data_IF_261293738988
#
_entry.id   IF_261293738988
#
_cell.length_a   1.000
_cell.length_b   1.000
_cell.length_c   1.000
_cell.angle_alpha   90.00
_cell.angle_beta   90.00
_cell.angle_gamma   90.00
#
_symmetry.space_group_name_H-M   'P 1'
#
loop_
_entity.id
_entity.type
_entity.pdbx_description
1 polymer ?
#
# COMPACT_ATOMS: atom_id res chain seq x y z
N UNK A 1 28.75 23.78 -24.52
CA UNK A 1 28.76 22.59 -23.72
C UNK A 1 27.83 22.50 -22.61
N UNK A 2 26.74 21.42 -22.17
CA UNK A 2 25.56 21.79 -21.23
C UNK A 2 26.52 20.52 -20.43
N UNK A 3 27.10 20.96 -18.86
CA UNK A 3 27.08 20.20 -17.57
C UNK A 3 25.99 19.95 -17.18
N UNK A 4 25.77 18.60 -16.81
CA UNK A 4 25.05 18.19 -15.75
C UNK A 4 25.59 17.10 -14.85
N UNK A 5 25.50 16.82 -13.28
CA UNK A 5 25.90 16.35 -12.46
C UNK A 5 25.13 14.88 -12.52
N UNK A 6 26.01 13.83 -12.61
CA UNK A 6 24.77 12.56 -12.80
C UNK A 6 24.70 11.94 -11.61
N UNK A 7 24.37 12.51 -10.49
CA UNK A 7 24.02 12.51 -8.87
C UNK A 7 24.72 11.26 -8.77
N UNK A 8 26.01 11.32 -8.54
CA UNK A 8 27.13 10.20 -8.24
C UNK A 8 27.42 10.56 -6.68
N UNK A 9 28.41 9.28 -6.58
CA UNK A 9 28.65 9.47 -4.92
C UNK A 9 30.21 10.27 -4.74
N UNK A 10 30.11 11.36 -4.63
CA UNK A 10 30.96 12.33 -4.12
C UNK A 10 32.09 11.76 -3.29
N UNK A 11 31.83 11.00 -2.93
CA UNK A 11 32.99 10.15 -1.58
C UNK A 11 33.07 8.42 -2.40
N UNK A 12 34.15 7.45 -2.44
CA UNK A 12 34.48 6.17 -3.08
C UNK A 12 35.60 5.85 -1.69
N UNK A 13 35.07 5.01 -1.64
CA UNK A 13 36.10 3.87 -0.55
C UNK A 13 35.87 2.59 -1.41
N UNK A 14 37.30 2.28 -1.97
CA UNK A 14 37.86 1.27 -2.82
C UNK A 14 37.83 -0.13 -1.46
N UNK A 15 38.39 -1.67 -2.54
CA UNK A 15 38.74 -2.48 -1.81
C UNK A 15 39.27 -3.03 -0.62
N UNK A 16 40.55 -1.78 -0.68
CA UNK A 16 41.94 -1.69 0.55
C UNK A 16 41.37 -0.52 1.07
N UNK A 17 40.25 0.12 1.40
CA UNK A 17 39.77 0.54 2.18
C UNK A 17 40.18 2.30 2.01
N UNK A 18 40.87 2.91 0.78
CA UNK A 18 41.84 3.74 0.09
C UNK A 18 40.60 5.14 0.27
N UNK A 19 39.65 5.57 1.40
CA UNK A 19 38.86 7.04 0.79
C UNK A 19 39.76 7.39 0.11
N UNK A 20 38.57 8.03 -1.24
CA UNK A 20 38.69 9.33 -2.37
C UNK A 20 38.02 9.65 -2.43
N UNK A 21 37.30 11.16 -3.40
CA UNK A 21 36.64 11.65 -3.66
C UNK A 21 36.37 11.47 -5.32
N UNK A 22 35.23 11.34 -5.57
CA UNK A 22 34.82 10.86 -7.04
C UNK A 22 33.64 11.84 -7.77
N UNK A 23 33.33 11.68 -8.74
CA UNK A 23 32.01 12.25 -9.00
C UNK A 23 31.97 12.21 -10.54
N UNK A 24 30.62 11.96 -10.84
CA UNK A 24 30.31 11.89 -12.21
C UNK A 24 29.66 12.91 -13.02
N UNK A 25 29.72 13.33 -14.61
CA UNK A 25 29.27 14.81 -15.05
C UNK A 25 28.69 13.66 -16.45
N UNK A 26 27.72 14.30 -17.08
CA UNK A 26 27.21 14.33 -18.28
C UNK A 26 27.44 15.30 -19.04
N UNK A 27 28.63 15.78 -19.92
CA UNK A 27 28.99 16.67 -21.08
C UNK A 27 27.77 16.43 -21.96
N UNK A 28 27.22 17.48 -22.54
CA UNK A 28 26.27 17.55 -24.13
C UNK A 28 26.35 19.01 -24.50
N UNK A 29 26.76 18.26 -26.11
CA UNK A 29 27.03 19.43 -27.07
C UNK A 29 25.49 19.90 -27.35
N UNK A 30 25.30 21.10 -27.91
CA UNK A 30 24.59 22.07 -27.87
C UNK A 30 23.46 21.28 -30.26
N UNK A 31 25.00 21.05 -30.85
CA UNK A 31 24.73 20.80 -31.76
C UNK A 31 25.78 19.82 -32.67
N UNK A 32 25.30 18.88 -33.44
CA UNK A 32 26.38 17.49 -33.51
C UNK A 32 27.64 18.15 -34.46
N UNK A 33 27.97 19.46 -34.79
CA UNK A 33 28.69 19.87 -35.45
C UNK A 33 30.41 19.94 -34.51
N UNK A 34 30.23 19.22 -33.40
CA UNK A 34 31.32 19.90 -32.07
C UNK A 34 31.90 18.53 -31.89
N UNK A 35 32.96 17.98 -31.62
CA UNK A 35 33.42 16.62 -31.60
C UNK A 35 33.45 17.04 -29.61
N UNK A 36 32.52 16.71 -29.52
CA UNK A 36 32.31 16.56 -27.55
C UNK A 36 33.27 15.56 -27.13
N UNK A 37 33.81 14.58 -27.87
CA UNK A 37 34.75 13.91 -27.25
C UNK A 37 36.05 14.72 -26.74
N UNK A 38 36.55 15.11 -27.74
CA UNK A 38 37.70 15.97 -27.43
C UNK A 38 37.76 17.10 -26.59
N UNK A 39 35.85 18.20 -26.81
CA UNK A 39 36.06 18.68 -25.71
C UNK A 39 35.83 18.08 -24.15
N UNK A 40 34.84 17.06 -23.98
CA UNK A 40 35.13 16.46 -22.12
C UNK A 40 36.27 16.21 -22.37
N UNK A 41 37.33 15.49 -22.90
CA UNK A 41 38.99 15.43 -22.62
C UNK A 41 39.82 16.70 -22.11
N UNK A 42 38.99 17.86 -22.94
CA UNK A 42 40.00 19.13 -22.42
C UNK A 42 39.26 19.70 -21.14
N UNK A 43 37.94 19.70 -21.49
CA UNK A 43 37.17 20.03 -19.45
C UNK A 43 37.75 19.05 -18.85
N UNK A 44 37.73 18.37 -18.68
CA UNK A 44 38.27 16.97 -17.93
C UNK A 44 40.03 17.67 -17.24
N UNK A 45 40.45 17.82 -18.31
CA UNK A 45 41.52 18.09 -17.32
C UNK A 45 42.90 16.92 -17.66
N UNK A 46 43.98 16.79 -16.70
CA UNK A 46 45.12 15.90 -16.59
C UNK A 46 45.02 15.66 -15.19
N UNK A 47 45.62 13.70 -14.45
CA UNK A 47 46.12 13.69 -13.68
C UNK A 47 47.27 14.54 -13.10
N UNK A 48 46.82 14.37 -11.81
CA UNK A 48 48.14 15.42 -11.38
C UNK A 48 47.90 16.96 -11.14
N UNK A 49 46.34 17.48 -11.55
CA UNK A 49 45.78 18.83 -11.51
C UNK A 49 44.44 18.96 -10.36
N UNK A 50 44.68 20.11 -9.84
CA UNK A 50 43.26 20.09 -9.06
C UNK A 50 42.06 19.93 -9.57
N UNK A 51 41.04 19.51 -8.81
CA UNK A 51 39.59 18.82 -9.42
C UNK A 51 39.22 20.33 -9.98
N UNK A 52 38.56 20.46 -10.99
CA UNK A 52 37.70 20.98 -11.89
C UNK A 52 36.33 20.87 -11.13
N UNK A 53 35.73 21.58 -10.79
CA UNK A 53 33.78 21.42 -10.09
C UNK A 53 33.36 22.37 -10.96
N UNK A 54 32.15 21.64 -11.16
CA UNK A 54 31.48 22.68 -12.48
C UNK A 54 30.66 23.62 -11.73
N UNK A 55 30.37 24.81 -12.20
CA UNK A 55 29.54 26.03 -11.50
C UNK A 55 28.43 25.51 -11.33
N UNK A 56 27.84 26.68 -10.57
CA UNK A 56 26.08 26.29 -10.36
C UNK A 56 25.44 26.31 -11.98
N UNK A 57 25.32 27.46 -13.08
CA UNK A 57 25.12 27.40 -14.16
C UNK A 57 25.53 26.36 -15.33
N UNK A 58 26.54 25.11 -14.76
CA UNK A 58 26.26 23.99 -15.84
C UNK A 58 27.35 24.59 -17.19
N UNK A 59 27.86 25.50 -17.35
CA UNK A 59 28.90 26.59 -18.20
C UNK A 59 30.11 26.21 -18.10
N UNK A 60 30.69 26.40 -17.12
CA UNK A 60 31.99 26.61 -16.58
C UNK A 60 32.12 25.63 -14.97
N UNK A 61 33.85 25.86 -14.80
CA UNK A 61 34.54 24.81 -13.42
C UNK A 61 34.95 25.98 -12.77
N UNK A 62 35.29 25.74 -11.26
CA UNK A 62 35.85 26.19 -10.73
C UNK A 62 37.09 25.08 -10.01
N UNK A 63 38.06 25.41 -10.12
CA UNK A 63 39.49 24.42 -9.24
C UNK A 63 38.87 24.08 -7.83
N UNK A 64 38.98 23.28 -7.32
CA UNK A 64 39.33 22.65 -6.42
C UNK A 64 40.51 22.80 -5.95
N UNK A 65 41.29 23.35 -4.60
CA UNK A 65 42.90 23.17 -4.72
C UNK A 65 43.15 22.18 -3.50
N UNK A 66 41.79 21.68 -2.91
CA UNK A 66 42.02 20.52 -2.26
C UNK A 66 42.04 18.88 -2.58
N UNK A 67 41.87 18.77 -3.86
CA UNK A 67 41.66 17.47 -4.29
C UNK A 67 42.85 17.82 -5.36
N UNK A 68 43.67 16.51 -5.70
CA UNK A 68 44.55 16.13 -7.10
C UNK A 68 43.51 15.12 -7.78
N UNK A 69 43.71 15.35 -8.48
CA UNK A 69 42.87 14.11 -9.42
C UNK A 69 43.80 13.18 -10.03
N UNK A 70 43.33 11.78 -9.44
CA UNK A 70 44.18 10.88 -9.88
C UNK A 70 43.81 9.91 -10.79
N UNK A 71 42.55 10.22 -11.20
CA UNK A 71 41.92 9.30 -12.41
C UNK A 71 40.98 10.15 -13.24
N UNK A 72 41.16 10.36 -14.54
CA UNK A 72 39.92 10.22 -15.05
C UNK A 72 39.66 9.35 -16.41
N UNK A 73 38.02 9.28 -16.35
CA UNK A 73 37.72 8.61 -17.35
C UNK A 73 36.45 9.03 -18.44
N UNK A 74 36.80 9.46 -19.19
CA UNK A 74 35.53 9.61 -20.56
C UNK A 74 34.94 9.03 -21.47
N UNK A 75 33.73 8.47 -21.13
CA UNK A 75 33.24 7.59 -21.91
C UNK A 75 31.72 8.28 -22.59
N UNK A 76 32.35 8.05 -24.00
CA UNK A 76 31.01 8.39 -25.00
C UNK A 76 30.24 7.95 -24.69
N UNK A 77 28.72 8.12 -24.70
CA UNK A 77 27.54 7.31 -24.88
C UNK A 77 26.61 7.63 -25.89
N UNK A 78 26.47 8.76 -26.59
CA UNK A 78 26.19 9.20 -28.00
C UNK A 78 26.91 9.87 -28.51
N UNK A 79 26.55 10.27 -29.75
CA UNK A 79 27.25 11.34 -30.73
C UNK A 79 27.12 12.69 -29.82
N UNK A 80 26.13 13.18 -29.05
CA UNK A 80 26.06 14.30 -28.30
C UNK A 80 26.45 14.70 -26.86
N UNK A 81 26.55 12.90 -26.13
CA UNK A 81 26.81 12.84 -24.90
C UNK A 81 27.99 12.21 -24.19
N UNK A 82 28.53 12.64 -23.19
CA UNK A 82 30.14 12.50 -22.93
C UNK A 82 30.07 12.35 -21.78
N UNK A 83 29.52 10.95 -20.72
CA UNK A 83 30.31 10.63 -18.94
C UNK A 83 31.82 10.88 -19.27
N UNK A 84 31.99 12.06 -17.76
CA UNK A 84 32.74 12.46 -17.55
C UNK A 84 32.87 11.77 -15.90
N UNK A 85 33.79 10.66 -15.75
CA UNK A 85 33.90 10.23 -13.74
C UNK A 85 35.57 10.78 -13.43
N UNK A 86 35.70 11.09 -12.23
CA UNK A 86 36.29 11.86 -11.97
C UNK A 86 36.64 10.77 -10.38
N UNK A 87 38.41 10.30 -10.46
CA UNK A 87 38.66 10.18 -8.55
C UNK A 87 39.86 11.30 -8.19
N UNK A 88 39.97 11.59 -7.43
CA UNK A 88 40.32 12.36 -6.60
C UNK A 88 41.05 12.03 -5.29
N UNK A 89 42.18 12.69 -4.78
CA UNK A 89 42.55 12.38 -3.16
C UNK A 89 43.13 14.02 -2.82
N UNK A 90 43.14 13.90 -1.62
CA UNK A 90 43.99 15.32 -1.30
C UNK A 90 44.71 15.57 -1.76
N UNK A 91 45.08 16.52 -1.62
CA UNK A 91 46.25 17.46 -2.12
C UNK A 91 47.26 17.62 -1.27
N UNK A 92 47.59 17.14 -0.15
CA UNK A 92 48.70 16.91 0.46
C UNK A 92 49.25 15.81 -0.19
N UNK A 93 48.65 15.10 -0.44
CA UNK A 93 48.95 13.83 -1.10
C UNK A 93 48.90 12.39 -0.36
N UNK A 94 48.35 13.31 0.85
CA UNK A 94 48.14 11.56 1.87
C UNK A 94 46.95 11.06 1.62
N UNK A 95 47.29 9.70 1.77
CA UNK A 95 46.16 8.61 1.34
C UNK A 95 45.98 8.51 2.59
N UNK A 96 44.17 8.52 2.56
CA UNK A 96 43.45 8.07 3.59
C UNK A 96 43.13 6.70 3.81
N UNK A 97 43.80 5.87 4.13
CA UNK A 97 43.18 4.41 4.84
C UNK A 97 42.47 3.92 5.83
N UNK A 98 41.90 3.03 5.85
CA UNK A 98 41.27 2.67 6.88
C UNK A 98 41.88 1.25 7.44
N UNK A 99 41.86 1.63 9.15
CA UNK A 99 42.69 0.76 9.67
C UNK A 99 42.61 -0.55 9.49
N UNK A 100 43.33 -1.51 8.76
CA UNK A 100 42.70 -3.42 8.17
C UNK A 100 41.95 -3.75 9.10
N UNK A 101 41.98 -3.81 10.56
CA UNK A 101 41.36 -4.07 11.21
C UNK A 101 40.24 -3.73 11.56
N UNK A 102 39.44 -2.55 11.00
CA UNK A 102 38.35 -1.53 11.27
C UNK A 102 37.41 -2.10 10.72
N UNK A 103 37.67 -2.17 9.62
CA UNK A 103 36.40 -3.06 8.69
C UNK A 103 35.50 -4.12 9.08
N UNK A 104 33.94 -3.61 9.36
CA UNK A 104 33.01 -4.22 10.09
C UNK A 104 31.78 -4.56 9.25
N UNK A 105 31.24 -5.31 8.05
CA UNK A 105 29.80 -5.18 8.02
C UNK A 105 28.86 -6.23 8.72
N UNK A 106 27.65 -5.15 9.16
CA UNK A 106 26.38 -5.63 9.85
C UNK A 106 25.17 -5.74 9.62
N UNK A 107 25.13 -6.72 9.01
CA UNK A 107 23.00 -6.78 9.09
C UNK A 107 22.32 -6.77 10.40
N UNK A 108 21.57 -5.63 10.37
CA UNK A 108 20.65 -5.69 11.72
C UNK A 108 19.41 -6.35 11.60
N UNK A 109 18.54 -6.51 12.28
CA UNK A 109 17.39 -7.42 12.44
C UNK A 109 16.23 -6.85 11.69
N UNK A 110 16.36 -5.86 11.37
CA UNK A 110 15.63 -4.59 10.19
C UNK A 110 16.19 -4.68 8.82
N UNK A 111 17.04 -5.64 8.65
CA UNK A 111 17.37 -5.35 7.25
C UNK A 111 18.46 -4.27 6.62
N UNK A 112 18.73 -3.23 7.68
CA UNK A 112 20.10 -2.23 7.37
C UNK A 112 20.89 -3.16 7.15
N UNK A 113 21.56 -2.66 5.99
CA UNK A 113 23.22 -3.39 6.09
C UNK A 113 23.94 -2.17 6.22
N UNK A 114 24.70 -2.34 7.19
CA UNK A 114 25.50 -1.01 7.22
C UNK A 114 27.43 -1.25 6.97
N UNK A 115 27.93 -0.79 6.46
CA UNK A 115 29.82 -0.92 6.43
C UNK A 115 29.95 0.44 7.52
N UNK A 116 31.19 -0.36 8.28
CA UNK A 116 32.14 0.44 9.55
C UNK A 116 33.18 0.44 8.81
N UNK A 117 34.07 1.63 9.25
CA UNK A 117 35.60 2.08 9.10
C UNK A 117 36.26 2.98 9.67
N UNK A 118 37.50 2.40 10.18
CA UNK A 118 38.16 3.39 10.90
C UNK A 118 39.14 3.94 10.34
N UNK A 119 38.96 5.17 10.67
CA UNK A 119 40.11 6.23 9.56
C UNK A 119 41.40 7.14 10.38
N UNK A 120 42.45 6.64 10.00
CA UNK A 120 43.33 7.74 11.01
C UNK A 120 43.89 8.64 9.78
N UNK A 121 43.94 9.88 10.63
CA UNK A 121 43.82 11.05 9.85
C UNK A 121 44.70 12.31 9.97
N UNK A 122 44.92 13.46 9.83
CA UNK A 122 45.39 14.63 10.54
C UNK A 122 44.00 14.86 10.98
N UNK A 123 44.27 15.58 12.19
CA UNK A 123 43.18 16.14 12.71
C UNK A 123 42.68 17.44 11.90
N UNK A 124 43.48 18.24 11.03
CA UNK A 124 43.04 19.07 9.87
C UNK A 124 42.13 18.49 8.56
N UNK A 125 42.42 17.06 8.88
CA UNK A 125 41.99 16.35 7.69
C UNK A 125 40.22 15.93 7.55
N UNK A 126 39.75 15.76 8.72
CA UNK A 126 38.47 15.50 9.26
C UNK A 126 37.24 16.47 8.47
N UNK A 127 37.66 17.60 8.47
CA UNK A 127 36.52 18.08 7.61
C UNK A 127 36.31 17.50 6.11
N UNK A 128 37.50 16.65 5.90
CA UNK A 128 37.43 15.90 4.29
C UNK A 128 36.39 14.52 4.19
N UNK A 129 36.51 14.18 5.20
CA UNK A 129 35.45 13.12 5.77
C UNK A 129 34.17 13.08 5.09
N UNK A 130 33.06 11.94 4.76
CA UNK A 130 31.82 12.38 4.26
C UNK A 130 30.98 12.60 5.60
N UNK A 131 30.06 13.58 4.74
CA UNK A 131 28.98 14.01 6.20
C UNK A 131 28.13 13.19 5.98
N UNK A 132 27.11 13.60 6.67
CA UNK A 132 25.63 12.96 7.20
C UNK A 132 24.64 13.07 5.92
N UNK A 133 24.00 12.14 5.19
CA UNK A 133 23.10 12.16 3.81
C UNK A 133 24.15 11.77 3.03
N UNK A 134 25.69 12.00 2.59
CA UNK A 134 26.63 11.76 1.88
C UNK A 134 26.59 10.77 1.00
N UNK A 135 26.17 10.46 -0.09
CA UNK A 135 26.29 9.42 -1.52
C UNK A 135 27.86 8.84 -1.31
N UNK A 136 28.02 7.39 -1.08
CA UNK A 136 29.16 6.73 -0.87
C UNK A 136 29.02 5.37 -1.29
N UNK A 137 30.31 5.20 -2.52
CA UNK A 137 30.28 4.00 -3.17
C UNK A 137 31.49 3.70 -2.52
N UNK A 138 30.84 2.18 -1.80
CA UNK A 138 31.77 1.39 -1.23
C UNK A 138 32.13 0.22 -2.00
N UNK A 139 33.28 -0.03 -2.37
CA UNK A 139 33.64 -1.06 -3.37
C UNK A 139 32.66 -1.42 -4.44
N UNK A 140 31.90 -0.54 -4.79
CA UNK A 140 31.09 -0.91 -5.98
C UNK A 140 29.48 -0.43 -5.65
N UNK A 141 29.38 -0.52 -4.26
CA UNK A 141 27.86 -0.17 -4.15
C UNK A 141 27.56 0.37 -3.36
N UNK A 142 26.40 1.14 -3.29
CA UNK A 142 26.04 2.23 -2.91
C UNK A 142 25.31 2.52 -1.67
N UNK A 143 26.40 3.00 -0.84
CA UNK A 143 26.34 3.77 0.34
C UNK A 143 25.38 5.03 0.39
N UNK A 144 25.03 5.71 1.73
CA UNK A 144 24.76 6.66 2.43
C UNK A 144 25.07 6.74 3.64
N UNK A 145 26.33 7.81 3.59
CA UNK A 145 26.96 7.99 5.47
C UNK A 145 25.91 8.62 6.58
N UNK A 146 26.07 7.82 7.38
CA UNK A 146 25.31 7.80 8.52
C UNK A 146 25.32 8.47 9.90
N UNK A 147 27.04 8.22 9.91
CA UNK A 147 27.93 8.96 10.85
C UNK A 147 29.23 8.93 10.76
N UNK A 148 29.86 10.61 10.70
CA UNK A 148 31.43 10.17 10.63
C UNK A 148 31.90 10.74 12.05
N UNK A 149 32.58 9.85 13.06
CA UNK A 149 32.66 10.28 14.34
C UNK A 149 34.26 10.53 14.35
N UNK A 150 34.99 12.18 14.65
CA UNK A 150 36.36 12.23 15.28
C UNK A 150 36.26 11.84 16.26
N UNK A 151 37.23 11.00 16.95
CA UNK A 151 38.23 11.18 18.10
C UNK A 151 39.96 11.61 18.29
N UNK A 152 39.70 12.17 18.69
CA UNK A 152 41.68 13.13 18.78
C UNK A 152 42.14 12.14 19.69
N UNK A 153 42.91 12.13 18.47
CA UNK A 153 44.33 11.23 19.38
C UNK A 153 45.58 11.95 19.77
N UNK A 154 45.67 12.87 20.55
CA UNK A 154 46.47 14.06 20.38
C UNK A 154 46.24 15.62 19.43
N UNK A 155 47.05 15.74 19.35
CA UNK A 155 46.89 17.59 19.12
C UNK A 155 46.91 17.46 17.36
N UNK A 156 47.55 16.56 16.68
CA UNK A 156 47.70 16.22 15.34
C UNK A 156 47.18 15.46 14.44
N UNK A 157 46.62 14.28 14.89
CA UNK A 157 46.00 13.07 14.69
C UNK A 157 44.48 12.66 15.40
N UNK A 158 43.53 12.02 14.05
CA UNK A 158 42.58 11.57 14.90
C UNK A 158 41.45 10.49 14.22
N UNK A 159 41.35 9.62 14.59
CA UNK A 159 40.55 8.41 14.13
C UNK A 159 38.56 8.79 13.92
N UNK A 160 38.65 8.84 12.61
CA UNK A 160 37.37 8.52 12.39
C UNK A 160 36.62 7.43 12.14
N UNK A 161 35.78 7.12 13.02
CA UNK A 161 35.07 6.22 12.48
C UNK A 161 33.63 6.52 11.95
N UNK A 162 33.98 5.61 10.28
CA UNK A 162 33.01 5.97 9.47
C UNK A 162 31.91 4.95 9.17
N UNK A 163 30.34 5.22 9.87
CA UNK A 163 29.24 4.41 9.49
C UNK A 163 28.50 4.55 8.15
N UNK A 164 28.11 4.01 7.52
CA UNK A 164 27.31 4.04 6.07
C UNK A 164 26.70 2.82 6.11
N UNK A 165 25.40 3.06 5.33
CA UNK A 165 24.15 2.51 5.46
C UNK A 165 23.93 1.93 4.19
N UNK A 166 23.45 0.71 3.49
CA UNK A 166 23.50 0.68 2.14
C UNK A 166 22.33 1.42 1.43
N UNK A 167 22.30 1.84 0.22
CA UNK A 167 21.01 2.45 -0.14
C UNK A 167 20.18 1.59 -1.36
N UNK A 168 20.87 0.37 -1.62
CA UNK A 168 20.59 -0.27 -2.78
C UNK A 168 18.81 -1.34 -2.50
N UNK A 169 18.72 -1.27 -0.87
CA UNK A 169 17.91 -1.77 -0.02
C UNK A 169 16.46 -1.37 0.24
N UNK A 170 16.09 -0.36 -0.91
CA UNK A 170 14.93 0.35 -1.63
C UNK A 170 13.78 -0.64 -1.31
N UNK A 171 13.73 -2.40 -1.13
CA UNK A 171 12.58 -2.94 -1.44
C UNK A 171 12.68 -4.17 -0.72
N UNK A 172 13.65 -4.43 0.23
CA UNK A 172 13.76 -5.70 0.91
C UNK A 172 12.20 -5.43 2.01
N UNK A 173 11.54 -5.57 1.75
CA UNK A 173 10.39 -6.02 2.04
C UNK A 173 9.91 -7.46 2.81
N UNK A 174 10.20 -7.37 3.80
CA UNK A 174 10.25 -8.81 4.82
C UNK A 174 8.25 -8.72 4.56
N UNK A 175 7.95 -10.09 3.66
CA UNK A 175 6.66 -10.12 4.09
C UNK A 175 6.12 -11.12 4.57
N UNK A 176 5.31 -10.73 5.74
CA UNK A 176 5.34 -12.30 6.92
C UNK A 176 3.94 -12.21 6.88
N UNK A 177 3.34 -13.28 6.47
CA UNK A 177 2.01 -14.06 6.61
C UNK A 177 1.96 -14.38 7.95
N UNK A 178 0.23 -14.22 8.25
CA UNK A 178 -0.33 -14.74 9.58
C UNK A 178 -1.37 -15.25 9.18
N UNK A 179 -1.85 -16.23 8.90
CA UNK A 179 -2.87 -16.99 8.86
C UNK A 179 -4.19 -17.18 10.20
N UNK A 180 -4.93 -16.76 10.70
CA UNK A 180 -4.99 -17.10 11.91
C UNK A 180 -6.62 -18.45 11.23
N UNK A 181 -7.43 -19.05 12.13
CA UNK A 181 -8.31 -20.06 11.90
C UNK A 181 -9.91 -19.57 11.18
N UNK A 182 -9.52 -18.32 11.17
CA UNK A 182 -11.38 -17.51 10.64
C UNK A 182 -11.11 -17.18 9.38
N UNK A 183 -10.03 -17.90 8.41
CA UNK A 183 -10.09 -17.17 7.44
C UNK A 183 -9.61 -16.09 6.82
N UNK A 184 -8.84 -15.22 8.15
CA UNK A 184 -7.76 -13.87 7.99
C UNK A 184 -6.39 -14.02 7.46
N UNK A 185 -6.50 -14.09 6.45
CA UNK A 185 -5.11 -14.02 5.87
C UNK A 185 -4.70 -12.19 5.79
N UNK A 186 -3.44 -12.22 6.66
CA UNK A 186 -2.68 -11.10 6.79
C UNK A 186 -1.36 -11.21 6.55
N UNK A 187 -0.82 -9.89 5.89
CA UNK A 187 0.50 -9.88 5.11
C UNK A 187 1.04 -8.49 5.95
N UNK A 188 2.13 -8.88 6.39
CA UNK A 188 2.91 -7.34 7.00
C UNK A 188 4.08 -6.76 6.21
N UNK A 189 4.37 -5.72 5.55
CA UNK A 189 5.21 -5.43 5.06
C UNK A 189 6.04 -4.49 5.65
N UNK A 190 7.71 -4.67 5.55
CA UNK A 190 8.42 -3.82 6.72
C UNK A 190 9.20 -3.05 5.24
N UNK A 191 9.22 -1.69 5.23
CA UNK A 191 9.59 -0.81 4.25
C UNK A 191 11.06 0.08 5.14
N UNK A 192 12.18 0.36 4.70
CA UNK A 192 12.80 1.29 5.25
C UNK A 192 12.87 2.26 4.09
N UNK A 193 12.90 4.15 3.66
CA UNK A 193 12.60 4.92 2.96
C UNK A 193 13.44 5.93 3.59
N UNK A 194 13.74 6.46 2.43
CA UNK A 194 14.57 7.68 2.38
C UNK A 194 13.68 8.77 2.77
N UNK A 195 13.78 9.95 3.20
CA UNK A 195 12.88 11.04 3.58
C UNK A 195 12.20 11.41 1.91
N UNK A 196 12.92 11.78 0.90
CA UNK A 196 12.51 12.23 -0.59
C UNK A 196 11.83 10.87 -0.92
N UNK A 197 12.00 9.73 -0.62
CA UNK A 197 11.24 8.71 -1.27
C UNK A 197 9.95 8.37 -0.31
N UNK A 198 9.02 8.88 1.25
CA UNK A 198 8.85 8.82 1.60
C UNK A 198 7.22 9.24 1.34
N UNK A 199 6.96 10.48 0.26
CA UNK A 199 5.68 10.98 0.50
C UNK A 199 5.35 10.15 -0.76
N UNK A 200 5.92 9.95 -2.05
CA UNK A 200 5.15 9.20 -2.79
C UNK A 200 5.54 7.55 -2.69
N UNK A 201 6.40 7.22 -1.93
CA UNK A 201 5.65 5.90 -1.23
C UNK A 201 4.31 5.98 -0.65
N UNK A 202 4.23 7.07 0.25
CA UNK A 202 3.00 6.29 1.12
C UNK A 202 1.54 7.37 0.03
N UNK A 203 1.50 7.93 -1.10
CA UNK A 203 0.55 8.42 -1.72
C UNK A 203 0.28 7.13 -2.47
N UNK A 204 1.15 6.27 -2.78
CA UNK A 204 0.97 4.64 -3.64
C UNK A 204 0.29 3.92 -3.12
N UNK A 205 0.44 3.92 -1.51
CA UNK A 205 0.44 2.76 -0.27
C UNK A 205 -0.76 3.56 0.93
N UNK A 206 -1.61 3.95 0.42
CA UNK A 206 -2.66 4.44 0.91
C UNK A 206 -3.35 3.77 1.66
N UNK A 207 -4.04 3.99 2.99
CA UNK A 207 -5.23 2.98 3.71
C UNK A 207 -6.48 2.59 2.78
N UNK A 208 -6.40 1.59 2.43
CA UNK A 208 -7.42 0.81 1.93
C UNK A 208 -7.54 0.62 0.77
N UNK A 209 -6.51 1.00 -0.11
CA UNK A 209 -5.96 1.24 -1.51
C UNK A 209 -5.02 -0.38 -1.20
N UNK A 210 -5.56 -0.99 -2.84
CA UNK A 210 -4.56 -2.16 -3.19
C UNK A 210 -3.14 -2.76 -2.73
N UNK A 211 -3.32 -3.30 -1.97
CA UNK A 211 -1.53 -3.35 -1.57
C UNK A 211 -1.15 -4.79 -2.57
N UNK A 212 -0.59 -4.08 -3.95
CA UNK A 212 -0.04 -5.18 -4.81
C UNK A 212 1.12 -6.04 -4.51
N UNK A 213 2.10 -5.37 -3.32
CA UNK A 213 3.15 -6.10 -2.61
C UNK A 213 2.84 -7.16 -1.90
N UNK A 214 1.18 -7.04 -1.70
CA UNK A 214 0.63 -8.08 -0.45
C UNK A 214 0.34 -9.61 -1.98
N UNK A 215 0.03 -9.35 -2.87
CA UNK A 215 -0.75 -10.63 -3.65
C UNK A 215 -1.88 -9.30 -4.14
N UNK A 216 -2.96 -10.06 -5.04
CA UNK A 216 -3.78 -10.01 -5.46
C UNK A 216 -5.18 -9.61 -4.16
N UNK A 217 -6.26 -9.13 -4.43
CA UNK A 217 -7.23 -8.90 -3.34
C UNK A 217 -6.60 -8.46 -1.77
N UNK A 218 -5.72 -8.13 -1.78
CA UNK A 218 -4.69 -7.95 -0.51
C UNK A 218 -5.55 -6.10 -0.56
N UNK A 219 -5.84 -5.57 1.02
CA UNK A 219 -6.09 -4.29 1.03
C UNK A 219 -5.27 -3.47 2.36
N UNK A 220 -4.46 -2.49 2.41
CA UNK A 220 -4.14 -1.94 3.14
C UNK A 220 -4.97 -1.59 4.14
N UNK A 221 -4.94 -1.67 5.45
CA UNK A 221 -5.53 -1.29 6.71
C UNK A 221 -5.04 -1.14 7.83
N UNK A 222 -3.80 -0.73 7.66
CA UNK A 222 -2.87 -0.32 8.58
C UNK A 222 -1.88 0.30 8.06
N UNK A 223 -1.09 1.10 9.09
CA UNK A 223 0.08 2.16 8.16
C UNK A 223 0.75 2.94 9.35
N UNK A 224 2.12 2.24 9.74
CA UNK A 224 2.60 2.31 10.93
C UNK A 224 4.04 3.14 10.18
N UNK A 225 4.74 4.42 10.81
CA UNK A 225 5.89 5.26 10.76
C UNK A 225 6.48 5.63 11.76
N UNK A 226 8.03 4.84 11.62
CA UNK A 226 8.63 5.57 12.75
C UNK A 226 9.68 5.77 12.28
N UNK A 227 10.46 6.74 12.81
CA UNK A 227 12.39 7.00 12.34
C UNK A 227 13.32 5.60 12.96
N UNK A 228 13.50 5.72 11.67
CA UNK A 228 14.66 4.10 11.69
C UNK A 228 15.72 4.55 12.84
N UNK A 229 16.58 3.17 13.36
CA UNK A 229 17.97 3.87 14.36
C UNK A 229 19.03 5.21 13.39
N UNK A 230 18.96 4.54 12.18
CA UNK A 230 19.22 5.92 11.64
C UNK A 230 18.23 7.18 11.41
N UNK A 231 18.76 8.37 12.11
CA UNK A 231 17.44 9.71 12.00
C UNK A 231 17.19 10.13 10.50
N UNK A 232 18.21 9.15 9.47
CA UNK A 232 17.88 9.40 8.20
C UNK A 232 16.75 8.85 7.34
N UNK A 233 16.20 8.06 7.45
CA UNK A 233 15.27 7.30 7.52
C UNK A 233 13.94 6.93 8.37
N UNK A 234 12.62 6.66 7.49
CA UNK A 234 11.81 6.18 8.12
C UNK A 234 11.24 5.08 8.03
N UNK A 235 11.28 3.78 8.51
CA UNK A 235 10.69 2.57 8.35
C UNK A 235 9.24 2.35 8.19
N UNK A 236 8.60 2.48 7.64
CA UNK A 236 6.77 2.08 7.05
C UNK A 236 6.81 0.61 7.19
N UNK A 237 5.64 0.49 8.26
CA UNK A 237 5.02 -0.94 8.18
C UNK A 237 3.64 -0.81 8.10
N UNK A 238 3.98 -1.67 6.96
CA UNK A 238 2.02 -1.72 6.60
C UNK A 238 1.52 -2.93 6.81
N UNK A 239 0.01 -3.32 7.03
CA UNK A 239 -0.48 -4.48 7.34
C UNK A 239 -1.53 -4.39 6.23
N UNK A 240 -1.94 -5.49 5.76
CA UNK A 240 -2.90 -5.65 4.74
C UNK A 240 -3.59 -6.88 4.74
N UNK A 241 -4.39 -6.71 4.63
CA UNK A 241 -5.84 -8.04 4.92
C UNK A 241 -6.04 -8.37 3.18
N UNK A 242 -6.11 -9.85 3.29
CA UNK A 242 -6.85 -10.52 2.32
C UNK A 242 -8.53 -10.46 2.31
N UNK A 243 -8.87 -9.58 1.22
CA UNK A 243 -10.70 -9.66 1.28
C UNK A 243 -11.03 -10.07 -0.09
N UNK A 244 -11.29 -10.88 -0.45
CA UNK A 244 -12.23 -11.57 -1.20
C UNK A 244 -13.79 -11.40 -1.06
N UNK A 245 -14.75 -11.53 -2.47
CA UNK A 245 -16.31 -12.26 -2.18
C UNK A 245 -16.30 -13.09 -2.02
N UNK A 246 -16.69 -13.59 -0.97
CA UNK A 246 -16.86 -15.42 -0.40
C UNK A 246 -17.96 -15.65 0.14
N UNK A 247 -18.33 -16.40 0.23
CA UNK A 247 -19.55 -17.19 1.22
C UNK A 247 -19.21 -18.10 2.16
N UNK A 248 -19.27 -17.69 2.96
CA UNK A 248 -18.65 -18.32 4.72
C UNK A 248 -19.22 -19.11 5.40
N UNK A 249 -20.46 -18.69 5.21
CA UNK A 249 -21.67 -19.59 6.08
C UNK A 249 -22.57 -19.63 5.16
N UNK A 250 -23.53 -20.85 5.36
CA UNK A 250 -24.92 -21.18 4.84
C UNK A 250 -25.71 -21.91 5.81
N UNK A 251 -26.84 -21.83 6.15
CA UNK A 251 -27.35 -22.34 7.19
C UNK A 251 -28.89 -22.41 6.47
N UNK A 252 -29.53 -23.69 7.30
CA UNK A 252 -31.09 -23.49 7.27
C UNK A 252 -31.59 -23.64 8.39
N UNK A 253 -32.71 -22.92 9.28
CA UNK A 253 -33.12 -23.00 10.60
C UNK A 253 -34.82 -23.34 10.26
N UNK A 254 -35.32 -24.07 11.47
CA UNK A 254 -36.76 -23.76 11.33
C UNK A 254 -37.11 -23.60 12.47
N UNK A 255 -38.16 -22.69 12.23
CA UNK A 255 -39.02 -22.33 13.32
C UNK A 255 -40.36 -22.58 13.40
N UNK A 256 -40.89 -23.01 14.54
CA UNK A 256 -42.51 -22.99 14.99
C UNK A 256 -42.98 -22.23 14.99
N UNK A 257 -43.97 -21.20 13.94
CA UNK A 257 -44.63 -19.73 14.22
C UNK A 257 -46.19 -19.85 14.78
N UNK A 258 -46.94 -20.90 14.42
CA UNK A 258 -48.08 -21.33 14.96
C UNK A 258 -48.33 -22.53 15.03
N UNK A 259 -49.43 -23.20 15.63
CA UNK A 259 -50.69 -24.42 15.84
C UNK A 259 -51.68 -24.12 15.15
N UNK A 260 -51.65 -24.51 14.19
CA UNK A 260 -53.22 -24.51 13.21
C UNK A 260 -54.06 -25.95 13.24
N UNK A 261 -54.83 -26.02 14.08
CA UNK A 261 -55.85 -27.34 14.03
C UNK A 261 -54.62 -28.74 14.43
N UNK A 262 -53.74 -28.67 15.36
CA UNK A 262 -52.57 -29.11 15.80
C UNK A 262 -51.69 -29.92 14.99
N UNK A 263 -51.24 -28.95 14.19
CA UNK A 263 -50.26 -28.97 13.07
C UNK A 263 -49.49 -28.01 13.12
N UNK A 264 -47.78 -28.05 13.43
CA UNK A 264 -47.34 -26.87 13.38
C UNK A 264 -47.01 -26.32 12.27
N UNK A 265 -47.15 -25.02 12.29
CA UNK A 265 -46.98 -24.52 10.76
C UNK A 265 -45.33 -24.09 11.24
N UNK A 266 -44.41 -24.53 9.85
CA UNK A 266 -43.04 -24.39 10.06
C UNK A 266 -42.83 -23.28 9.00
N UNK A 267 -41.80 -22.18 9.74
CA UNK A 267 -41.14 -21.53 8.53
C UNK A 267 -39.90 -21.38 8.40
N UNK A 268 -39.72 -21.88 7.35
CA UNK A 268 -37.97 -22.21 7.32
C UNK A 268 -37.43 -21.10 6.74
N UNK A 269 -36.01 -20.43 6.73
CA UNK A 269 -34.90 -19.24 7.21
C UNK A 269 -33.71 -19.87 5.81
N UNK A 270 -33.53 -19.68 5.05
CA UNK A 270 -32.46 -19.64 4.97
C UNK A 270 -31.36 -18.31 4.97
N UNK A 271 -30.29 -18.48 6.10
CA UNK A 271 -29.43 -17.69 6.22
C UNK A 271 -28.21 -17.72 5.50
N UNK A 272 -27.43 -16.69 4.92
CA UNK A 272 -26.03 -17.30 4.44
C UNK A 272 -25.20 -15.68 4.95
N UNK A 273 -24.02 -15.92 5.47
CA UNK A 273 -22.88 -14.99 5.41
C UNK A 273 -21.93 -14.95 4.49
N UNK A 274 -21.62 -13.63 4.12
CA UNK A 274 -21.10 -13.61 2.93
C UNK A 274 -20.20 -12.62 3.56
N UNK A 275 -18.44 -12.41 3.33
CA UNK A 275 -17.43 -11.56 3.19
C UNK A 275 -17.18 -10.97 1.68
N UNK A 276 -16.68 -9.46 1.67
CA UNK A 276 -16.57 -8.81 0.55
C UNK A 276 -15.56 -7.71 0.63
N UNK A 277 -15.41 -6.72 0.15
CA UNK A 277 -14.62 -5.58 -0.23
C UNK A 277 -15.42 -4.43 0.03
N UNK A 278 -15.35 -3.50 0.73
CA UNK A 278 -16.09 -2.23 0.73
C UNK A 278 -16.86 -1.72 -0.26
N UNK A 279 -16.15 -1.83 -1.46
CA UNK A 279 -16.97 -1.43 -2.80
C UNK A 279 -17.92 -2.53 -3.20
N UNK A 280 -17.98 -3.70 -2.83
CA UNK A 280 -19.23 -4.81 -3.53
C UNK A 280 -20.24 -4.86 -2.66
N UNK A 281 -20.45 -3.61 -2.25
CA UNK A 281 -22.11 -3.38 -1.66
C UNK A 281 -22.85 -3.45 -2.27
N UNK A 282 -23.01 -2.66 -3.96
CA UNK A 282 -23.77 -2.66 -4.22
C UNK A 282 -24.40 -3.98 -4.81
N UNK A 283 -23.06 -5.26 -5.04
CA UNK A 283 -23.81 -6.34 -5.40
C UNK A 283 -24.66 -6.73 -4.56
N UNK A 284 -24.83 -6.90 -3.12
CA UNK A 284 -25.44 -7.27 -2.59
C UNK A 284 -27.04 -6.50 -2.71
N UNK A 285 -26.82 -5.28 -2.71
CA UNK A 285 -28.19 -4.95 -2.12
C UNK A 285 -28.67 -4.69 -3.67
N UNK A 286 -28.63 -5.28 -4.87
CA UNK A 286 -28.90 -5.53 -6.19
C UNK A 286 -29.63 -7.25 -6.02
N UNK A 287 -29.60 -8.00 -4.95
CA UNK A 287 -29.24 -9.47 -4.43
C UNK A 287 -31.12 -9.28 -4.04
N UNK A 288 -31.46 -8.07 -3.23
CA UNK A 288 -32.61 -8.02 -2.90
C UNK A 288 -33.71 -8.33 -3.37
N UNK A 289 -34.74 -9.36 -3.00
CA UNK A 289 -35.59 -9.87 -4.20
C UNK A 289 -35.64 -10.82 -5.00
N UNK A 290 -34.02 -11.13 -4.96
CA UNK A 290 -34.07 -12.24 -6.28
C UNK A 290 -33.68 -13.74 -5.40
N UNK A 291 -33.78 -15.03 -6.01
CA UNK A 291 -33.93 -16.13 -5.85
C UNK A 291 -32.36 -16.43 -5.09
N UNK A 292 -32.04 -16.93 -4.15
CA UNK A 292 -30.74 -17.63 -3.42
C UNK A 292 -30.06 -18.45 -3.79
N UNK A 293 -29.88 -18.02 -5.18
CA UNK A 293 -28.71 -19.12 -6.32
C UNK A 293 -27.87 -19.54 -5.06
N UNK A 294 -27.52 -20.85 -4.95
CA UNK A 294 -26.23 -21.61 -4.74
C UNK A 294 -26.47 -21.74 -3.00
N UNK A 295 -27.56 -21.35 -2.16
CA UNK A 295 -27.31 -20.99 -0.92
C UNK A 295 -28.82 -21.37 -0.22
N UNK A 296 -29.88 -21.49 -0.62
CA UNK A 296 -31.22 -21.44 -0.75
C UNK A 296 -31.90 -22.15 -1.25
N UNK A 297 -33.11 -22.18 -0.97
CA UNK A 297 -34.17 -23.19 -2.03
C UNK A 297 -34.61 -22.17 -3.46
N UNK A 298 -34.56 -22.83 -4.06
CA UNK A 298 -34.58 -22.11 -5.58
C UNK A 298 -36.19 -20.88 -5.34
N UNK A 299 -37.15 -21.40 -5.20
CA UNK A 299 -38.26 -20.49 -4.76
C UNK A 299 -38.19 -19.45 -3.86
N UNK A 300 -37.56 -19.52 -2.79
CA UNK A 300 -37.04 -18.40 -1.54
C UNK A 300 -36.62 -17.41 -2.41
N UNK A 301 -37.03 -16.10 -1.77
CA UNK A 301 -36.63 -14.84 -2.24
C UNK A 301 -36.05 -14.27 -0.66
N UNK A 302 -34.86 -13.62 -1.37
CA UNK A 302 -33.70 -12.98 -0.67
C UNK A 302 -34.69 -11.80 -0.04
N UNK A 303 -35.32 -11.53 1.32
CA UNK A 303 -35.40 -10.65 1.70
C UNK A 303 -35.07 -9.92 2.95
N UNK A 304 -33.73 -10.20 3.14
CA UNK A 304 -33.43 -9.17 4.12
C UNK A 304 -31.67 -9.26 3.69
N UNK A 305 -30.86 -8.04 3.88
CA UNK A 305 -29.48 -8.08 4.06
C UNK A 305 -29.25 -6.84 5.02
N UNK A 306 -28.08 -7.52 6.04
CA UNK A 306 -27.68 -7.02 6.93
C UNK A 306 -26.90 -7.19 6.90
N UNK A 307 -25.70 -5.87 6.72
CA UNK A 307 -24.45 -5.03 6.79
C UNK A 307 -23.60 -4.84 8.07
N UNK A 308 -22.44 -6.18 8.18
CA UNK A 308 -21.48 -5.88 9.17
C UNK A 308 -20.05 -5.11 8.78
N UNK A 309 -19.72 -4.25 8.91
CA UNK A 309 -18.52 -3.58 9.06
C UNK A 309 -17.79 -4.21 10.03
N UNK A 310 -16.38 -5.12 9.29
CA UNK A 310 -15.35 -5.67 10.04
C UNK A 310 -14.09 -4.19 10.21
N UNK A 311 -13.89 -3.87 8.96
CA UNK A 311 -12.91 -3.25 8.94
C UNK A 311 -13.53 -2.19 7.92
N UNK A 312 -12.50 -0.79 7.60
CA UNK A 312 -12.93 -0.04 6.26
C UNK A 312 -12.69 -0.52 5.30
N UNK A 313 -12.00 -1.67 4.78
CA UNK A 313 -12.10 -2.89 3.35
C UNK A 313 -12.54 -3.44 3.33
N UNK A 314 -13.42 -4.15 4.79
CA UNK A 314 -14.15 -5.48 4.51
C UNK A 314 -15.26 -5.04 5.14
N UNK A 315 -16.40 -6.12 4.64
CA UNK A 315 -17.36 -6.16 5.44
C UNK A 315 -17.88 -7.65 5.45
N UNK A 316 -18.95 -7.82 6.40
CA UNK A 316 -19.68 -9.10 6.08
C UNK A 316 -21.13 -8.65 6.07
N UNK A 317 -21.71 -9.34 5.24
CA UNK A 317 -23.02 -9.27 4.49
C UNK A 317 -23.82 -10.93 5.09
N UNK A 318 -24.70 -10.38 6.06
CA UNK A 318 -25.75 -11.72 6.16
C UNK A 318 -27.07 -11.29 5.81
N UNK A 319 -27.48 -12.45 4.92
CA UNK A 319 -28.21 -13.03 3.47
C UNK A 319 -29.50 -13.44 4.35
N UNK A 320 -30.61 -13.39 4.05
CA UNK A 320 -31.52 -13.97 4.61
C UNK A 320 -32.66 -14.31 3.52
N UNK A 321 -32.85 -15.50 3.10
CA UNK A 321 -34.10 -15.60 2.36
C UNK A 321 -35.30 -16.52 2.85
N UNK A 322 -36.45 -16.55 2.62
CA UNK A 322 -37.30 -17.18 2.65
C UNK A 322 -38.50 -17.69 1.79
N UNK A 323 -39.60 -18.61 1.93
CA UNK A 323 -40.89 -18.65 1.07
C UNK A 323 -41.07 -17.26 0.93
N UNK A 324 -42.14 -17.23 -0.85
CA UNK A 324 -42.53 -15.75 -0.53
C UNK A 324 -44.09 -15.56 0.15
N UNK A 325 -44.56 -16.74 0.41
CA UNK A 325 -45.54 -16.60 1.33
C UNK A 325 -45.60 -16.41 2.93
N UNK A 326 -43.95 -16.37 2.97
CA UNK A 326 -43.44 -15.71 4.78
C UNK A 326 -43.35 -14.60 4.50
N UNK A 327 -42.70 -13.61 3.60
CA UNK A 327 -41.90 -12.90 3.51
C UNK A 327 -43.04 -11.38 4.23
N UNK A 328 -43.28 -11.41 5.27
CA UNK A 328 -44.16 -11.11 5.94
C UNK A 328 -44.84 -10.84 7.37
N UNK A 329 -44.35 -11.98 7.33
CA UNK A 329 -44.88 -12.87 9.24
C UNK A 329 -43.60 -12.26 10.14
N UNK A 330 -43.39 -10.63 10.46
CA UNK A 330 -42.52 -10.48 11.63
C UNK A 330 -43.47 -10.84 12.58
N UNK A 331 -42.84 -11.10 13.49
CA UNK A 331 -43.17 -11.65 14.81
C UNK A 331 -43.54 -10.39 15.86
N UNK A 332 -43.29 -9.38 15.50
CA UNK A 332 -44.14 -7.99 16.27
C UNK A 332 -44.52 -7.53 15.71
N UNK A 333 -45.64 -8.40 14.94
CA UNK A 333 -46.72 -7.63 14.09
C UNK A 333 -48.22 -7.74 15.49
N UNK A 334 -47.80 -6.66 16.31
CA UNK A 334 -48.50 -6.54 17.64
C UNK A 334 -50.43 -6.59 16.85
N UNK A 335 -50.76 -6.53 16.48
CA UNK A 335 -52.23 -6.89 15.57
C UNK A 335 -52.52 -7.98 15.41
N UNK A 336 -51.53 -9.31 15.84
CA UNK A 336 -51.86 -10.93 16.03
C UNK A 336 -52.32 -11.10 17.05
N UNK A 337 -52.40 -10.27 18.75
CA UNK A 337 -52.09 -10.75 19.49
C UNK A 337 -54.06 -10.34 20.34
N UNK A 338 -54.43 -9.72 19.34
CA UNK A 338 -56.16 -9.26 20.06
C UNK A 338 -56.96 -10.14 19.54
N UNK A 339 -56.86 -11.51 19.59
CA UNK A 339 -57.79 -12.35 19.49
C UNK A 339 -58.97 -12.66 20.47
N UNK A 340 -58.38 -12.34 21.68
CA UNK A 340 -58.75 -12.85 23.54
C UNK A 340 -59.85 -11.23 24.26
N UNK A 341 -61.04 -10.93 23.43
CA UNK A 341 -62.13 -10.04 23.79
C UNK A 341 -63.16 -10.90 24.27
N UNK A 342 -64.04 -10.73 25.53
CA UNK A 342 -64.76 -11.99 25.86
C UNK A 342 -66.50 -11.25 25.39
N UNK A 343 -66.61 -10.16 24.69
CA UNK A 343 -67.63 -9.85 24.80
C UNK A 343 -68.22 -9.26 23.19
N UNK A 344 -67.53 -9.31 22.26
CA UNK A 344 -67.73 -9.22 20.68
C UNK A 344 -68.76 -10.02 19.83
N UNK A 345 -69.96 -9.67 19.98
CA UNK A 345 -70.73 -10.53 18.56
C UNK A 345 -69.96 -9.80 17.32
N UNK A 346 -69.45 -10.67 16.39
CA UNK A 346 -69.04 -10.77 15.39
C UNK A 346 -70.11 -11.37 14.25
N UNK A 347 -70.74 -10.53 13.70
CA UNK A 347 -71.10 -10.45 12.26
C UNK A 347 -70.40 -11.39 11.67
N UNK A 348 -70.30 -11.74 10.98
CA UNK A 348 -69.65 -12.22 9.84
C UNK A 348 -69.42 -12.03 8.37
N UNK A 349 -69.05 -10.99 7.96
CA UNK A 349 -68.89 -10.77 6.40
C UNK A 349 -67.32 -10.60 6.61
N UNK A 350 -67.25 -11.95 5.87
CA UNK A 350 -65.64 -12.57 5.43
C UNK A 350 -64.78 -11.26 5.02
N UNK A 351 -64.53 -10.35 5.53
CA UNK A 351 -63.71 -9.21 4.61
C UNK A 351 -62.06 -9.87 5.76
N UNK A 352 -61.49 -10.59 4.74
CA UNK A 352 -60.30 -10.54 4.85
C UNK A 352 -59.64 -9.11 4.91
N UNK A 353 -58.79 -8.99 6.24
CA UNK A 353 -57.93 -7.76 5.38
C UNK A 353 -56.58 -8.77 5.03
N UNK A 354 -56.15 -8.36 4.07
CA UNK A 354 -54.80 -8.63 3.19
C UNK A 354 -54.08 -7.28 3.32
N UNK A 355 -53.02 -7.75 3.88
CA UNK A 355 -51.65 -6.63 3.71
C UNK A 355 -50.93 -6.98 2.89
N UNK A 356 -50.33 -5.88 1.92
CA UNK A 356 -49.27 -6.70 1.00
C UNK A 356 -48.04 -6.01 1.82
N UNK A 357 -47.06 -6.66 1.45
CA UNK A 357 -46.03 -6.44 1.80
C UNK A 357 -45.31 -5.41 0.64
N UNK A 358 -44.35 -4.52 0.84
CA UNK A 358 -44.41 -3.70 -0.65
C UNK A 358 -43.34 -4.31 -1.93
N UNK A 359 -42.54 -5.07 -1.57
CA UNK A 359 -42.56 -6.02 -2.33
C UNK A 359 -43.75 -6.28 -3.12
N UNK A 360 -44.63 -7.39 -2.55
CA UNK A 360 -46.08 -7.62 -3.38
C UNK A 360 -46.29 -6.41 -3.90
N UNK A 361 -46.41 -5.14 -3.75
CA UNK A 361 -46.83 -4.48 -4.99
C UNK A 361 -45.80 -3.42 -5.71
N UNK A 362 -44.55 -3.95 -5.65
CA UNK A 362 -43.62 -3.52 -7.18
C UNK A 362 -42.83 -2.40 -6.17
N UNK A 363 -42.58 -2.05 -4.75
CA UNK A 363 -42.00 -1.72 -4.03
C UNK A 363 -40.98 -2.31 -2.93
N UNK A 364 -39.01 -1.88 -2.76
CA UNK A 364 -38.04 -2.30 -2.27
C UNK A 364 -37.95 -1.04 -0.95
N UNK A 365 -37.76 -1.39 -0.05
CA UNK A 365 -37.25 -0.67 1.52
C UNK A 365 -35.68 -0.92 0.93
N UNK A 366 -35.33 0.72 0.40
CA UNK A 366 -33.36 0.71 0.54
C UNK A 366 -32.97 1.32 1.82
N UNK A 367 -31.83 0.82 2.19
CA UNK A 367 -31.17 1.06 3.09
C UNK A 367 -31.17 2.77 3.44
N UNK A 368 -31.48 3.82 2.59
CA UNK A 368 -31.77 5.56 2.69
C UNK A 368 -32.92 5.70 3.56
N UNK A 369 -33.81 4.36 3.69
CA UNK A 369 -35.24 4.76 4.62
C UNK A 369 -36.21 5.21 3.45
N UNK A 370 -35.88 4.59 1.93
CA UNK A 370 -36.85 5.29 1.29
C UNK A 370 -37.61 3.74 0.31
N UNK A 371 -39.11 4.22 -0.38
CA UNK A 371 -39.17 2.90 -1.30
C UNK A 371 -38.57 3.61 -2.32
N UNK A 372 -38.11 2.20 -3.08
CA UNK A 372 -38.12 2.46 -4.24
C UNK A 372 -38.94 1.76 -4.99
N UNK A 373 -39.52 1.63 -6.72
CA UNK A 373 -40.11 0.59 -7.52
C UNK A 373 -38.65 -0.70 -8.31
N UNK A 374 -39.41 -1.29 -7.78
CA UNK A 374 -38.63 -2.50 -8.42
C UNK A 374 -38.78 -2.82 -9.68
N UNK A 375 -37.32 -2.91 -10.47
CA UNK A 375 -37.09 -2.28 -12.15
C UNK A 375 -38.26 -3.91 -12.85
N UNK A 376 -37.88 -5.09 -12.23
CA UNK A 376 -38.41 -6.55 -13.03
C UNK A 376 -39.61 -6.80 -12.36
N UNK A 377 -40.75 -6.14 -11.97
CA UNK A 377 -41.68 -6.30 -10.67
C UNK A 377 -42.84 -5.66 -12.39
N UNK A 378 -43.83 -7.56 -12.45
CA UNK A 378 -44.47 -7.38 -12.96
C UNK A 378 -45.85 -7.54 -12.34
N UNK A 379 -47.21 -6.69 -12.57
CA UNK A 379 -48.46 -6.72 -11.81
C UNK A 379 -48.74 -7.97 -12.28
N UNK A 380 -49.33 -8.02 -13.38
CA UNK A 380 -50.20 -9.40 -13.75
C UNK A 380 -49.15 -10.77 -13.78
N UNK A 381 -48.18 -10.57 -13.01
CA UNK A 381 -47.08 -12.11 -12.47
C UNK A 381 -47.10 -12.45 -10.75
N UNK A 382 -47.26 -10.88 -10.28
CA UNK A 382 -46.24 -10.84 -8.81
C UNK A 382 -47.10 -9.90 -7.76
N UNK A 383 -48.60 -9.68 -8.67
CA UNK A 383 -49.24 -8.59 -7.76
C UNK A 383 -50.45 -10.20 -7.41
N UNK A 384 -50.54 -9.52 -5.81
CA UNK A 384 -51.45 -10.70 -5.36
C UNK A 384 -52.60 -10.44 -5.47
N UNK A 385 -52.97 -9.27 -6.37
CA UNK A 385 -54.24 -8.67 -6.69
C UNK A 385 -54.35 -9.14 -7.93
N UNK A 386 -54.20 -10.11 -8.27
CA UNK A 386 -54.81 -10.30 -10.04
C UNK A 386 -56.04 -10.77 -10.12
N UNK A 387 -57.16 -10.07 -10.77
CA UNK A 387 -58.73 -10.07 -11.00
C UNK A 387 -58.41 -10.68 -12.39
N UNK A 388 -58.94 -12.04 -12.49
CA UNK A 388 -59.03 -12.56 -13.87
C UNK A 388 -60.58 -12.46 -14.32
N UNK A 389 -61.11 -11.50 -13.62
CA UNK A 389 -62.55 -10.65 -14.15
C UNK A 389 -62.07 -9.27 -13.91
N UNK A 390 -62.95 -8.23 -15.14
CA UNK A 390 -62.93 -6.73 -14.21
C UNK A 390 -64.13 -6.59 -12.97
N UNK A 391 -64.33 -6.17 -12.54
CA UNK A 391 -64.67 -5.31 -11.50
C UNK A 391 -66.13 -5.05 -11.73
N UNK A 392 -67.54 -5.34 -11.83
CA UNK A 392 -68.88 -5.25 -11.78
C UNK A 392 -68.74 -3.78 -12.47
N UNK A 393 -69.15 -2.66 -13.23
CA UNK A 393 -69.11 -1.73 -13.15
C UNK A 393 -70.42 -1.24 -12.60
N UNK A 394 -70.20 -0.21 -11.71
CA UNK A 394 -71.73 0.02 -10.67
C UNK A 394 -72.48 0.93 -11.32
#
# INVERSE_FOLDING_TARGET
>A
MQIQFLDAPEFAIDRNGVLRRSGSWLLSAAEDTCDIAAAAESWAGTTGSAWRKPTASGEDYTLDPEVIVTSINCQALDSLNVKVTFQGTKSSGQVIEAIKSSYRFERRKDLSEYKIAQFEMAASDVESMPKIGDLIDWAGENYRCESAVAEAQGDEAAIVTLTAVNIAVELEGRIESVSNAEFEQVKVGTFLLMPDALEAFLERNSLHSPAEWAGENFYIFNQECEVADSALRTRVILKARYVQLQMIENLRSEEIVSLGNDIPEILYIWSSRWRAAAGDQAIFEAMLGTAPVNWGHPEAVICQITPKRISDCEFEYQLEARLPETVGCSINNKYWQDRDLPDRREYYARVGEMRFSPVQCGYTWRSNGNYTPLNNWQPAMQCPLNTTNPLPQR
#
